data_IF_011634031649
#
_entry.id   IF_011634031649
#
_cell.length_a   1.000
_cell.length_b   1.000
_cell.length_c   1.000
_cell.angle_alpha   90.00
_cell.angle_beta   90.00
_cell.angle_gamma   90.00
#
_symmetry.space_group_name_H-M   'P 1'
#
loop_
_entity.id
_entity.type
_entity.pdbx_description
1 polymer ?
#
# COMPACT_ATOMS: atom_id res chain seq x y z
N UNK A 1 14.11 -4.31 -0.80
CA UNK A 1 12.91 -5.35 -0.36
C UNK A 1 12.95 -5.98 0.31
N UNK A 2 11.31 -6.03 1.00
CA UNK A 2 11.95 -6.50 2.30
C UNK A 2 11.23 -8.08 1.77
N UNK A 3 9.91 -8.22 1.13
CA UNK A 3 9.27 -9.58 0.34
C UNK A 3 8.92 -8.94 -0.70
N UNK A 4 9.10 -10.26 -1.42
CA UNK A 4 8.97 -10.53 -3.27
C UNK A 4 8.01 -12.20 -2.81
N UNK A 5 6.33 -12.01 -3.36
CA UNK A 5 6.06 -13.35 -3.67
C UNK A 5 6.78 -14.45 -4.12
N UNK A 6 6.96 -13.73 -5.37
CA UNK A 6 7.81 -15.08 -6.61
C UNK A 6 9.25 -15.82 -5.85
N UNK A 7 9.80 -14.88 -4.97
CA UNK A 7 10.90 -15.05 -3.92
C UNK A 7 10.75 -16.17 -2.56
N UNK A 8 9.43 -15.51 -1.99
CA UNK A 8 9.38 -15.44 -0.62
C UNK A 8 7.99 -16.91 -0.26
N UNK A 9 7.17 -16.47 -1.81
CA UNK A 9 6.13 -17.55 -1.81
C UNK A 9 4.89 -16.36 -0.81
N UNK A 10 3.60 -16.36 -2.20
CA UNK A 10 2.32 -15.80 -2.01
C UNK A 10 2.08 -16.78 -0.67
N UNK A 11 1.68 -16.30 0.90
CA UNK A 11 0.86 -16.80 1.64
C UNK A 11 0.89 -16.45 3.00
N UNK A 12 -0.03 -16.25 3.62
CA UNK A 12 -0.04 -15.86 5.01
C UNK A 12 1.03 -15.57 6.17
N UNK A 13 1.49 -16.44 6.01
CA UNK A 13 3.25 -17.26 6.83
C UNK A 13 3.93 -16.42 6.66
N UNK A 14 4.64 -16.43 5.02
CA UNK A 14 5.57 -16.31 4.56
C UNK A 14 4.95 -14.41 4.58
N UNK A 15 4.09 -13.93 3.96
CA UNK A 15 4.17 -12.05 4.25
C UNK A 15 4.27 -11.77 6.02
N UNK A 16 3.45 -12.26 6.98
CA UNK A 16 3.82 -11.89 7.87
C UNK A 16 4.95 -12.29 8.98
N UNK A 17 5.69 -12.85 8.38
CA UNK A 17 6.97 -13.12 8.95
C UNK A 17 7.96 -11.83 8.54
N UNK A 18 7.31 -11.44 7.20
CA UNK A 18 8.84 -10.20 6.67
C UNK A 18 8.05 -8.90 6.87
N UNK A 19 7.35 -8.68 7.24
CA UNK A 19 6.46 -7.38 7.41
C UNK A 19 6.21 -7.35 9.39
N UNK A 20 6.16 -8.20 9.93
CA UNK A 20 5.72 -8.08 11.34
C UNK A 20 6.72 -7.52 11.81
N UNK A 21 6.71 -6.32 12.56
CA UNK A 21 7.56 -5.29 13.31
C UNK A 21 7.73 -4.24 12.69
N UNK A 22 7.47 -4.02 11.59
CA UNK A 22 7.81 -2.94 10.34
C UNK A 22 6.74 -2.18 10.16
N UNK A 23 7.35 -0.62 9.92
CA UNK A 23 6.49 0.15 9.67
C UNK A 23 7.44 1.15 8.08
N UNK A 24 7.12 2.03 7.80
CA UNK A 24 7.05 2.85 6.99
C UNK A 24 7.03 1.32 5.20
N UNK A 25 6.15 1.25 5.12
CA UNK A 25 5.89 0.03 4.14
C UNK A 25 5.17 0.93 2.86
N UNK A 26 6.04 0.56 1.22
CA UNK A 26 5.06 0.79 0.58
C UNK A 26 4.72 -0.80 -0.08
N UNK A 27 3.23 -0.93 0.16
CA UNK A 27 3.03 -2.30 -0.87
C UNK A 27 2.21 -2.28 -1.78
N UNK A 28 2.76 -2.79 -3.27
CA UNK A 28 2.59 -2.63 -4.67
C UNK A 28 2.07 -3.75 -4.68
N UNK A 29 0.63 -4.58 -5.39
CA UNK A 29 0.01 -5.58 -5.50
C UNK A 29 -0.41 -5.62 -7.35
N UNK A 30 -0.39 -7.10 -7.99
CA UNK A 30 -1.17 -6.73 -9.19
C UNK A 30 -1.98 -7.68 -8.98
N UNK A 31 -2.77 -7.73 -9.73
CA UNK A 31 -3.97 -8.67 -10.23
C UNK A 31 -3.84 -9.48 -11.16
N UNK A 32 -5.03 -10.28 -11.32
CA UNK A 32 -5.15 -11.17 -12.46
C UNK A 32 -4.98 -10.61 -13.95
N UNK A 33 -6.29 -9.53 -13.53
CA UNK A 33 -6.74 -8.38 -14.47
C UNK A 33 -5.32 -7.60 -15.03
N UNK A 34 -4.10 -7.96 -14.50
CA UNK A 34 -2.90 -6.90 -14.46
C UNK A 34 -3.27 -5.57 -14.34
N UNK A 35 -4.28 -5.08 -13.03
CA UNK A 35 -4.36 -4.06 -12.69
C UNK A 35 -3.13 -4.06 -11.11
N UNK A 36 -2.17 -2.55 -11.64
CA UNK A 36 -1.29 -2.39 -10.32
C UNK A 36 -2.04 -1.09 -9.35
N UNK A 37 -1.73 -1.50 -8.05
CA UNK A 37 -2.47 -0.67 -7.00
C UNK A 37 -1.33 -0.90 -5.89
N UNK A 38 -1.69 -0.08 -5.05
CA UNK A 38 -1.38 -0.63 -3.23
C UNK A 38 -1.53 0.59 -2.67
N UNK A 39 -0.48 1.00 -1.46
CA UNK A 39 -0.57 1.80 -0.60
C UNK A 39 0.65 1.48 0.06
N UNK A 40 1.05 2.59 0.80
CA UNK A 40 2.18 3.39 1.97
C UNK A 40 1.26 3.19 3.35
N UNK A 41 2.06 2.84 4.09
CA UNK A 41 1.84 2.97 5.45
C UNK A 41 2.93 3.84 6.37
N UNK A 42 3.05 4.39 7.17
CA UNK A 42 4.19 4.43 8.37
C UNK A 42 4.29 3.80 8.80
N UNK A 43 2.96 2.79 9.45
CA UNK A 43 2.44 2.43 10.65
C UNK A 43 3.02 1.20 10.65
N UNK A 44 3.02 0.93 12.18
CA UNK A 44 3.78 -0.72 12.27
C UNK A 44 3.27 -2.06 12.32
N UNK A 45 3.30 -3.11 11.14
CA UNK A 45 2.63 -3.88 11.39
C UNK A 45 2.67 -5.05 11.94
N UNK A 46 2.11 -5.12 13.12
CA UNK A 46 2.24 -6.11 13.88
C UNK A 46 1.02 -7.31 13.94
N UNK A 47 1.86 -8.38 14.12
CA UNK A 47 1.20 -9.88 14.05
C UNK A 47 -0.07 -9.81 15.49
N UNK A 48 -0.85 -9.57 15.62
CA UNK A 48 -1.50 -9.69 16.44
C UNK A 48 -3.20 -9.96 16.45
N UNK A 49 -4.05 -10.54 16.87
CA UNK A 49 -5.51 -10.83 16.94
C UNK A 49 -6.08 -9.94 16.35
N UNK A 50 -6.07 -8.44 15.87
CA UNK A 50 -7.19 -7.85 15.50
C UNK A 50 -7.14 -6.11 15.56
N UNK A 51 -6.35 -5.61 15.41
CA UNK A 51 -6.32 -4.04 16.02
C UNK A 51 -6.26 -3.06 15.07
N UNK A 52 -7.12 -1.61 14.93
CA UNK A 52 -6.62 -0.44 14.03
C UNK A 52 -5.10 0.09 14.56
N UNK A 53 -4.34 0.79 13.50
CA UNK A 53 -3.36 1.37 14.26
C UNK A 53 -3.23 2.63 13.16
N UNK A 54 -3.15 3.49 14.55
CA UNK A 54 -3.22 4.94 14.25
C UNK A 54 -2.31 5.50 12.93
N UNK A 55 -2.13 6.33 12.11
CA UNK A 55 -1.30 7.20 11.57
C UNK A 55 -1.50 8.52 11.73
N UNK A 56 -0.52 9.17 13.07
CA UNK A 56 -0.97 10.00 13.42
C UNK A 56 -0.25 11.52 12.43
N UNK A 57 0.61 11.09 11.58
CA UNK A 57 1.14 11.81 10.12
C UNK A 57 0.58 11.96 9.00
N UNK A 58 -0.58 11.48 9.20
CA UNK A 58 -1.57 11.10 7.77
C UNK A 58 -0.03 11.31 6.41
N UNK A 59 0.41 10.41 6.66
CA UNK A 59 1.00 10.18 5.61
C UNK A 59 0.79 8.60 4.79
N UNK A 60 0.36 7.47 4.93
CA UNK A 60 -0.43 7.09 4.69
C UNK A 60 -0.92 7.16 3.39
N UNK A 61 -1.24 6.44 2.35
CA UNK A 61 -2.04 6.42 1.03
C UNK A 61 -2.64 5.22 0.04
N UNK A 62 -3.75 5.73 -0.29
CA UNK A 62 -3.90 4.33 -1.23
C UNK A 62 -3.47 4.50 -2.94
N UNK A 63 -2.69 4.26 -3.63
CA UNK A 63 -2.54 4.09 -5.29
C UNK A 63 -3.15 3.30 -6.11
N UNK A 64 -3.63 3.64 -7.53
CA UNK A 64 -3.67 3.19 -8.41
C UNK A 64 -2.58 3.48 -9.66
N UNK A 65 -2.08 2.66 -10.41
CA UNK A 65 -1.61 2.60 -10.79
C UNK A 65 -1.83 2.29 -12.48
N UNK A 66 -2.77 1.54 -12.59
CA UNK A 66 -3.47 1.71 -13.67
C UNK A 66 -4.39 2.72 -13.67
N UNK A 67 -4.90 3.34 -13.19
CA UNK A 67 -5.75 5.16 -13.63
C UNK A 67 -4.86 6.08 -12.82
N UNK A 68 -3.65 6.23 -12.58
CA UNK A 68 -2.73 7.05 -11.89
C UNK A 68 -3.51 8.13 -11.00
N UNK A 69 -4.02 7.64 -10.18
CA UNK A 69 -4.79 7.90 -9.19
C UNK A 69 -4.28 7.83 -7.75
N UNK A 70 -3.86 8.45 -7.15
CA UNK A 70 -3.94 8.27 -5.37
C UNK A 70 -5.04 8.76 -3.93
N UNK A 71 -4.90 8.21 -3.48
CA UNK A 71 -6.16 8.13 -2.38
C UNK A 71 -5.33 8.88 -0.67
N UNK A 72 -5.26 9.78 -0.49
CA UNK A 72 -4.56 10.18 0.74
C UNK A 72 -5.70 9.64 1.98
N UNK A 73 -5.00 9.29 3.33
CA UNK A 73 -6.05 8.84 4.47
C UNK A 73 -6.32 10.43 4.72
N UNK A 74 -7.82 10.55 5.27
CA UNK A 74 -8.87 11.40 5.80
C UNK A 74 -8.27 11.84 7.11
N UNK A 75 -8.03 12.92 7.28
CA UNK A 75 -7.64 13.49 8.95
C UNK A 75 -8.87 12.85 10.19
N UNK A 76 -9.78 12.69 9.66
CA UNK A 76 -11.13 12.30 10.54
C UNK A 76 -10.45 10.48 10.62
N UNK A 77 -10.44 9.95 10.02
CA UNK A 77 -10.00 8.52 9.96
C UNK A 77 -8.59 8.14 10.17
N UNK A 78 -7.83 8.94 10.67
CA UNK A 78 -6.27 8.74 11.35
C UNK A 78 -6.10 7.37 11.90
N UNK A 79 -7.32 7.21 13.00
CA UNK A 79 -7.31 6.20 13.62
C UNK A 79 -7.33 4.78 13.39
N UNK A 80 -8.04 4.75 11.85
CA UNK A 80 -8.53 3.36 11.27
C UNK A 80 -7.73 3.66 9.99
N UNK A 81 -6.15 3.77 9.68
CA UNK A 81 -5.29 3.64 8.48
C UNK A 81 -5.21 2.61 8.25
N UNK A 82 -4.79 1.72 8.96
CA UNK A 82 -4.35 0.56 8.38
C UNK A 82 -5.19 -1.04 9.75
N UNK A 83 -5.09 -2.43 9.56
CA UNK A 83 -5.63 -3.04 10.42
C UNK A 83 -5.06 -4.15 10.00
N UNK A 84 -4.54 -4.62 11.73
CA UNK A 84 -3.20 -6.00 11.53
C UNK A 84 -4.46 -7.05 11.63
N UNK A 85 -4.23 -8.17 11.08
CA UNK A 85 -4.83 -9.43 11.73
C UNK A 85 -4.13 -10.08 11.17
N UNK A 86 -3.76 -11.13 11.48
CA UNK A 86 -2.66 -11.91 10.58
C UNK A 86 -3.67 -13.41 10.76
N UNK A 87 -4.28 -13.50 11.81
CA UNK A 87 -5.21 -14.65 11.66
C UNK A 87 -5.78 -14.90 10.81
N UNK A 88 -6.55 -13.47 10.21
CA UNK A 88 -7.75 -13.99 8.80
C UNK A 88 -6.94 -12.86 7.68
N UNK A 89 -6.02 -11.90 7.81
CA UNK A 89 -6.04 -10.98 6.72
C UNK A 89 -4.85 -11.10 6.32
N UNK A 90 -4.01 -10.72 5.14
CA UNK A 90 -2.84 -10.51 4.77
C UNK A 90 -2.89 -9.12 4.74
N UNK A 91 -2.43 -7.68 3.69
CA UNK A 91 -2.74 -6.47 3.89
C UNK A 91 -4.48 -5.95 4.07
N UNK A 92 -4.43 -4.94 5.29
CA UNK A 92 -5.77 -4.40 5.18
C UNK A 92 -5.43 -2.94 5.40
N UNK A 93 -5.96 -1.88 4.64
CA UNK A 93 -5.91 -0.62 4.78
C UNK A 93 -6.82 0.41 4.58
N UNK A 94 -7.10 1.16 5.89
CA UNK A 94 -8.43 1.84 5.88
C UNK A 94 -9.71 1.38 6.98
N UNK A 95 -10.80 1.30 7.97
CA UNK A 95 -11.85 0.57 8.37
C UNK A 95 -12.41 0.71 7.58
N UNK A 96 -13.01 1.43 6.47
CA UNK A 96 -14.30 0.56 6.07
C UNK A 96 -13.62 -0.87 4.78
N UNK A 97 -12.80 -0.61 5.24
CA UNK A 97 -11.91 -1.87 4.18
C UNK A 97 -11.52 -1.28 2.70
N UNK A 98 -11.21 0.02 2.71
CA UNK A 98 -10.71 0.53 1.17
C UNK A 98 -9.60 -0.24 0.32
N UNK A 99 -8.95 -1.13 1.03
CA UNK A 99 -7.70 -2.49 0.55
C UNK A 99 -8.37 -3.43 1.92
N UNK A 100 -8.92 -4.52 1.14
CA UNK A 100 -8.69 -5.83 1.87
C UNK A 100 -7.95 -6.69 1.31
N UNK A 101 -6.93 -7.59 1.50
CA UNK A 101 -6.60 -8.81 1.01
C UNK A 101 -6.79 -10.01 1.67
N UNK A 102 -7.37 -11.14 1.55
CA UNK A 102 -7.40 -12.21 2.92
C UNK A 102 -6.35 -12.89 2.76
N UNK A 103 -6.09 -13.56 3.82
CA UNK A 103 -4.64 -14.70 3.99
C UNK A 103 -4.78 -15.38 2.51
N UNK A 104 -5.57 -15.77 1.91
CA UNK A 104 -5.40 -16.68 0.98
C UNK A 104 -4.68 -15.51 -0.92
N UNK A 105 -4.81 -14.19 -0.50
CA UNK A 105 -4.40 -13.44 -1.40
C UNK A 105 -5.30 -13.73 -2.37
N UNK A 106 -6.57 -14.70 -2.63
CA UNK A 106 -7.03 -14.60 -4.30
C UNK A 106 -8.61 -13.62 -3.36
N UNK A 107 -8.73 -13.99 -2.48
CA UNK A 107 -10.30 -13.40 -1.82
C UNK A 107 -10.09 -11.66 -1.24
N UNK A 108 -10.58 -11.04 -1.13
CA UNK A 108 -10.98 -9.34 -0.78
C UNK A 108 -11.72 -8.72 -1.32
N UNK A 109 -11.95 -7.69 -1.06
CA UNK A 109 -12.63 -6.50 -1.49
C UNK A 109 -11.94 -5.25 -1.18
N UNK A 110 -12.27 -3.95 -2.31
CA UNK A 110 -11.88 -2.70 -2.10
C UNK A 110 -13.41 -1.92 -1.53
N UNK A 111 -13.45 -1.53 -1.34
CA UNK A 111 -14.33 0.09 -0.66
C UNK A 111 -13.72 1.34 -0.24
N UNK A 112 -12.92 2.24 -1.53
CA UNK A 112 -12.67 2.93 -1.24
C UNK A 112 -13.73 4.14 -0.76
N UNK A 113 -13.60 5.32 -0.25
CA UNK A 113 -14.14 6.36 0.43
C UNK A 113 -14.46 6.15 1.70
N UNK A 114 -13.92 5.44 2.25
CA UNK A 114 -14.39 5.17 3.79
C UNK A 114 -13.16 6.52 4.64
N UNK A 115 -12.03 5.70 5.11
CA UNK A 115 -10.85 6.07 5.45
C UNK A 115 -9.86 6.87 4.38
N UNK A 116 -9.72 6.58 3.36
CA UNK A 116 -8.84 7.03 2.37
C UNK A 116 -9.99 8.27 1.19
N UNK A 117 -9.40 8.96 0.75
CA UNK A 117 -10.27 10.33 0.21
C UNK A 117 -10.50 9.62 -1.28
N UNK A 118 -11.54 9.23 -1.44
CA UNK A 118 -12.09 9.05 -3.03
C UNK A 118 -12.87 10.21 -3.84
N UNK A 119 -13.09 10.91 -2.68
CA UNK A 119 -14.15 12.21 -3.53
C UNK A 119 -14.05 12.66 -4.56
N UNK A 120 -12.73 12.92 -4.82
CA UNK A 120 -11.90 13.99 -6.18
C UNK A 120 -12.31 12.80 -7.15
N UNK A 121 -12.69 11.58 -7.30
CA UNK A 121 -12.88 10.78 -8.51
C UNK A 121 -14.61 10.39 -8.76
N UNK A 122 -15.27 11.11 -7.99
CA UNK A 122 -16.83 10.33 -7.79
C UNK A 122 -17.83 10.13 -9.02
N UNK A 123 -17.06 10.62 -10.09
CA UNK A 123 -17.43 10.55 -11.63
C UNK A 123 -17.57 9.30 -12.68
N UNK A 124 -16.28 8.61 -11.78
CA UNK A 124 -16.20 7.18 -12.10
C UNK A 124 -16.96 6.27 -11.28
N UNK A 125 -17.04 5.09 -12.07
CA UNK A 125 -18.16 4.01 -11.33
C UNK A 125 -17.78 3.61 -10.00
N UNK A 126 -18.71 3.77 -9.12
CA UNK A 126 -18.53 3.70 -8.00
C UNK A 126 -18.04 1.89 -7.39
N UNK A 127 -17.62 0.98 -8.17
CA UNK A 127 -17.55 -0.48 -7.85
C UNK A 127 -16.00 -0.88 -8.30
N UNK A 128 -15.42 -1.70 -8.31
CA UNK A 128 -14.07 -1.89 -7.38
C UNK A 128 -12.78 -2.26 -8.67
N UNK A 129 -12.90 -0.79 -9.14
CA UNK A 129 -11.71 -0.20 -9.86
C UNK A 129 -10.38 -0.95 -9.76
N UNK A 130 -9.84 -0.46 -8.76
CA UNK A 130 -8.34 -0.51 -7.97
C UNK A 130 -8.31 -2.28 -8.07
N UNK A 131 -8.90 -3.34 -8.08
CA UNK A 131 -8.66 -4.34 -8.50
C UNK A 131 -8.31 -4.90 -10.46
N UNK A 132 -9.44 -4.17 -10.86
CA UNK A 132 -9.82 -4.58 -12.28
C UNK A 132 -10.92 -5.61 -12.27
N UNK A 133 -11.09 -5.92 -11.22
CA UNK A 133 -12.15 -7.04 -11.20
C UNK A 133 -12.64 -6.91 -9.46
N UNK A 134 -13.82 -8.28 -9.50
CA UNK A 134 -14.51 -8.00 -8.51
C UNK A 134 -13.44 -8.61 -6.78
N UNK A 135 -12.54 -9.31 -7.19
CA UNK A 135 -12.09 -9.95 -5.79
C UNK A 135 -10.26 -9.73 -6.06
N UNK A 136 -9.39 -9.19 -5.48
CA UNK A 136 -7.76 -8.95 -5.83
C UNK A 136 -7.29 -9.83 -6.40
N UNK A 137 -7.65 -11.33 -6.62
CA UNK A 137 -6.22 -12.14 -7.07
C UNK A 137 -5.11 -12.19 -7.20
N UNK A 138 -4.59 -12.07 -6.14
CA UNK A 138 -3.03 -11.39 -6.35
C UNK A 138 -2.46 -12.56 -7.32
N UNK A 139 -1.58 -11.89 -8.48
CA UNK A 139 -1.06 -12.71 -9.40
C UNK A 139 0.25 -13.06 -8.87
N UNK A 140 0.45 -14.17 -8.85
CA UNK A 140 2.08 -14.80 -8.79
C UNK A 140 2.62 -15.18 -10.04
N UNK A 141 3.61 -13.99 -10.82
CA UNK A 141 4.14 -14.33 -12.42
C UNK A 141 5.68 -14.43 -12.39
N UNK A 142 5.72 -15.81 -12.88
CA UNK A 142 7.12 -16.28 -12.86
C UNK A 142 7.85 -15.64 -14.17
N UNK A 143 7.41 -14.20 -14.74
CA UNK A 143 8.10 -13.32 -15.26
C UNK A 143 8.46 -12.59 -14.20
N UNK A 144 10.42 -12.42 -14.55
CA UNK A 144 11.15 -11.90 -13.88
C UNK A 144 10.96 -10.32 -13.41
N UNK A 145 10.26 -9.81 -14.67
CA UNK A 145 9.68 -8.42 -14.54
C UNK A 145 8.51 -7.77 -13.95
N UNK A 146 7.55 -8.58 -13.53
CA UNK A 146 6.45 -8.52 -12.87
C UNK A 146 6.27 -8.30 -11.25
N UNK A 147 6.22 -7.22 -10.58
CA UNK A 147 5.82 -6.55 -9.56
C UNK A 147 4.71 -7.11 -8.71
N UNK A 148 4.51 -8.31 -7.75
CA UNK A 148 3.66 -9.28 -7.54
C UNK A 148 2.87 -8.45 -5.82
N UNK A 149 3.75 -9.03 -4.96
CA UNK A 149 4.08 -8.35 -4.10
C UNK A 149 5.17 -7.45 -3.47
N UNK A 150 5.29 -6.14 -3.51
CA UNK A 150 6.94 -5.36 -3.37
C UNK A 150 6.54 -4.68 -1.53
N UNK A 151 6.73 -4.76 -0.82
CA UNK A 151 7.29 -4.48 0.02
C UNK A 151 8.56 -3.50 0.35
N UNK A 152 8.39 -2.38 0.38
CA UNK A 152 10.44 -0.94 0.42
C UNK A 152 9.76 -0.88 2.19
N UNK A 153 10.65 -0.65 2.65
CA UNK A 153 11.28 0.48 3.20
C UNK A 153 11.76 1.84 2.76
N UNK A 154 10.73 2.62 3.47
CA UNK A 154 10.73 4.10 2.27
C UNK A 154 12.50 4.76 2.38
N UNK A 155 12.93 4.22 3.85
CA UNK A 155 14.78 4.18 3.72
C UNK A 155 15.56 4.15 2.84
N UNK A 156 14.68 2.85 2.19
CA UNK A 156 16.01 1.99 0.84
C UNK A 156 15.28 1.88 -0.02
N UNK A 157 14.31 3.15 -0.50
CA UNK A 157 13.40 3.41 -1.78
C UNK A 157 14.91 3.86 -2.46
N UNK A 158 15.44 5.09 -2.15
CA UNK A 158 16.43 5.89 -3.12
C UNK A 158 17.19 5.08 -3.74
N UNK A 159 17.99 4.22 -3.06
CA UNK A 159 19.01 3.22 -3.62
C UNK A 159 18.06 2.28 -4.24
N UNK A 160 17.40 1.98 -4.55
CA UNK A 160 16.43 0.61 -5.17
C UNK A 160 16.47 1.16 -6.27
N UNK A 161 15.64 2.55 -6.44
CA UNK A 161 14.96 2.93 -7.77
C UNK A 161 15.76 2.47 -8.85
N UNK A 162 16.71 2.56 -9.10
CA UNK A 162 17.61 2.01 -9.93
C UNK A 162 17.28 0.51 -10.78
N UNK A 163 16.71 -0.23 -9.62
CA UNK A 163 16.83 -1.23 -10.76
C UNK A 163 15.35 -1.28 -10.57
N UNK A 164 14.19 -0.36 -10.05
CA UNK A 164 12.80 -0.63 -10.43
C UNK A 164 12.77 0.24 -12.34
N UNK A 165 13.45 0.97 -12.47
CA UNK A 165 13.75 2.02 -13.26
C UNK A 165 13.58 0.80 -14.49
N UNK A 166 14.26 -0.26 -14.70
CA UNK A 166 14.96 -0.81 -15.72
C UNK A 166 13.50 -1.98 -16.25
N UNK A 167 12.69 -1.48 -15.21
CA UNK A 167 11.23 -2.45 -15.60
C UNK A 167 10.34 -2.26 -15.52
N UNK A 168 9.93 -1.38 -16.54
CA UNK A 168 8.57 -0.75 -17.22
C UNK A 168 7.51 0.05 -16.45
N UNK A 169 7.84 0.33 -15.73
CA UNK A 169 6.50 1.27 -15.02
C UNK A 169 6.61 2.77 -15.80
N UNK A 170 5.58 3.44 -16.37
CA UNK A 170 5.64 4.46 -16.41
C UNK A 170 6.56 5.70 -15.81
N UNK A 171 7.31 6.61 -16.93
CA UNK A 171 8.28 7.43 -16.20
C UNK A 171 7.27 8.39 -15.53
N UNK A 172 5.89 8.95 -15.97
CA UNK A 172 5.17 9.60 -15.52
C UNK A 172 4.48 9.39 -13.75
N UNK A 173 3.64 8.35 -14.10
CA UNK A 173 3.73 7.54 -12.87
C UNK A 173 4.89 7.60 -11.68
N UNK A 174 5.58 6.69 -12.39
CA UNK A 174 6.84 6.95 -11.53
C UNK A 174 7.10 8.12 -10.42
N UNK A 175 7.32 9.24 -11.51
CA UNK A 175 7.29 10.66 -10.76
C UNK A 175 6.45 11.32 -10.20
N UNK A 176 5.03 10.60 -10.48
CA UNK A 176 4.03 11.49 -9.46
C UNK A 176 4.07 10.96 -8.00
N UNK A 177 4.44 9.39 -8.00
CA UNK A 177 4.64 8.84 -6.70
C UNK A 177 6.16 9.23 -5.97
N UNK A 178 6.95 9.42 -6.51
CA UNK A 178 8.26 9.88 -6.56
C UNK A 178 7.68 11.25 -5.67
N UNK A 179 7.39 12.03 -6.86
CA UNK A 179 6.97 13.24 -6.06
C UNK A 179 6.26 13.27 -4.92
N UNK A 180 5.21 12.48 -4.77
CA UNK A 180 4.13 12.48 -3.77
C UNK A 180 5.06 11.69 -2.42
N UNK A 181 5.71 10.82 -2.38
CA UNK A 181 6.33 10.41 -1.23
C UNK A 181 7.67 11.69 -1.02
N UNK A 182 8.26 11.88 -2.12
CA UNK A 182 9.13 13.11 -1.33
C UNK A 182 8.62 14.31 -0.86
N UNK A 183 7.22 15.04 -1.30
CA UNK A 183 6.49 15.61 -0.97
C UNK A 183 6.04 15.64 0.71
N UNK A 184 5.56 14.27 0.77
CA UNK A 184 5.32 13.72 2.44
C UNK A 184 6.69 13.39 3.09
N UNK A 185 7.99 12.91 2.34
CA UNK A 185 9.18 13.20 2.96
C UNK A 185 9.12 14.42 4.02
N UNK A 186 9.45 15.20 2.80
CA UNK A 186 9.59 17.02 3.66
C UNK A 186 8.42 17.89 5.00
N UNK A 187 7.40 17.37 4.36
CA UNK A 187 6.30 17.41 5.54
C UNK A 187 6.74 16.26 6.89
N UNK A 188 6.87 15.51 6.71
CA UNK A 188 7.27 14.63 8.05
C UNK A 188 8.81 14.89 8.96
N UNK A 189 9.89 15.35 7.55
CA UNK A 189 11.29 15.77 8.67
C UNK A 189 10.81 17.37 8.92
N UNK A 190 9.85 18.19 8.38
CA UNK A 190 9.74 19.64 8.98
C UNK A 190 8.78 19.60 10.25
N UNK A 191 8.22 18.48 10.23
CA UNK A 191 7.29 18.49 11.42
C UNK A 191 8.19 17.82 13.03
N UNK A 192 9.15 17.18 12.39
CA UNK A 192 9.81 16.46 13.11
C UNK A 192 11.09 17.76 13.86
N UNK A 193 11.24 18.92 13.35
CA UNK A 193 12.15 19.95 13.40
C UNK A 193 11.36 20.50 14.21
N UNK A 194 10.28 21.08 13.85
CA UNK A 194 9.31 21.60 15.02
C UNK A 194 8.90 21.42 16.31
N UNK A 195 8.69 19.78 16.42
CA UNK A 195 8.92 19.46 17.77
C UNK A 195 10.09 19.30 18.60
N UNK A 196 11.53 19.49 18.03
CA UNK A 196 13.10 19.66 18.20
C UNK A 196 12.82 20.69 18.70
N UNK A 197 12.16 21.83 18.55
CA UNK A 197 12.26 23.25 19.08
C UNK A 197 11.78 23.83 20.09
N UNK A 198 10.85 23.22 20.40
CA UNK A 198 9.70 23.60 21.99
C UNK A 198 10.38 22.73 22.70
#
# INVERSE_FOLDING_TARGET
>A
MIYQSTRDGLNNQQYWNKVNGKGNLLMVFKSKSDYIFGAYSPCKWESYGGKYVEDNTLSSFIFSQTHDQVYPLRQDQKSNAIHCNSNSYGPLFGGGFDIRIDSNFTDGYCKLGYSYQFSQYKNQSEDPYLFGQNKPEIKESFDQDTINIIVVQQNDYDKKLDAIRRKKISLCFYYQIDQYIRYYQVLFLNHQNEKNQQ
#
